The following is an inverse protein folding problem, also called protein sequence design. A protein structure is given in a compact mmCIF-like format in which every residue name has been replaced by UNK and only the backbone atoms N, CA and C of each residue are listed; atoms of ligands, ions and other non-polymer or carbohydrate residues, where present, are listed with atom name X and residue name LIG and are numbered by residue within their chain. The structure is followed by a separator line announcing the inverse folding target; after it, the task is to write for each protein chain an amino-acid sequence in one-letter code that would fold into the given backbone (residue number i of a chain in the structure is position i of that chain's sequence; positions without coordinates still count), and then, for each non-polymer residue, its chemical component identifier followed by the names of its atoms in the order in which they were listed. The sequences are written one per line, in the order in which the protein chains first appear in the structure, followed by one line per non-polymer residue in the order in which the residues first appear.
data_IF_276938441920
#
_entry.id   IF_276938441920
#
_cell.length_a   1.000
_cell.length_b   1.000
_cell.length_c   1.000
_cell.angle_alpha   90.00
_cell.angle_beta   90.00
_cell.angle_gamma   90.00
#
_symmetry.space_group_name_H-M   'P 1'
#
loop_
_entity.id
_entity.type
_entity.pdbx_description
1 polymer ?
#
# COMPACT_ATOMS: atom_id res chain seq x y z
N UNK A 1 12.40 -1.53 12.46
CA UNK A 1 11.94 -2.52 12.59
C UNK A 1 10.19 -2.30 12.53
N UNK A 2 9.80 -3.53 11.88
CA UNK A 2 8.16 -3.55 11.69
C UNK A 2 8.34 -4.95 12.12
N UNK A 3 6.67 -5.43 12.13
CA UNK A 3 6.13 -6.76 11.40
C UNK A 3 5.16 -6.92 10.87
N UNK A 4 4.70 -7.73 10.18
CA UNK A 4 3.35 -8.12 9.55
C UNK A 4 2.99 -9.28 9.88
N UNK A 5 1.96 -9.58 10.16
CA UNK A 5 0.53 -10.73 10.53
C UNK A 5 0.36 -11.21 9.61
N UNK A 6 0.45 -11.15 8.62
CA UNK A 6 0.12 -12.27 7.27
C UNK A 6 0.51 -13.58 7.62
N UNK A 7 -0.31 -14.66 7.19
CA UNK A 7 -0.18 -16.09 7.27
C UNK A 7 0.87 -16.59 6.17
N UNK A 8 0.89 -15.83 4.40
CA UNK A 8 1.03 -15.86 3.21
C UNK A 8 1.85 -14.62 2.99
N UNK A 9 2.33 -14.68 1.46
CA UNK A 9 2.59 -13.53 0.63
C UNK A 9 3.78 -12.77 1.33
N UNK A 10 4.81 -13.61 1.84
CA UNK A 10 6.32 -13.03 2.34
C UNK A 10 6.94 -12.48 1.00
N UNK A 11 6.72 -12.96 -0.43
CA UNK A 11 7.47 -11.93 -1.49
C UNK A 11 6.94 -11.14 -2.19
N UNK A 12 5.48 -11.26 -1.90
CA UNK A 12 4.59 -9.75 -1.83
C UNK A 12 5.28 -8.86 -1.05
N UNK A 13 5.57 -9.19 0.09
CA UNK A 13 5.66 -7.99 1.35
C UNK A 13 6.75 -7.48 1.23
N UNK A 14 7.93 -8.44 0.61
CA UNK A 14 9.30 -8.30 0.47
C UNK A 14 9.50 -6.93 -0.93
N UNK A 15 8.76 -7.84 -1.60
CA UNK A 15 8.76 -6.67 -3.16
C UNK A 15 8.09 -5.45 -3.11
N UNK A 16 6.77 -4.95 -1.78
CA UNK A 16 5.80 -3.65 -1.89
C UNK A 16 7.13 -3.02 -1.24
N UNK A 17 6.80 -1.61 -2.33
CA UNK A 17 7.59 -0.54 -1.70
C UNK A 17 7.49 0.23 -0.62
N UNK A 18 6.55 0.10 -0.26
CA UNK A 18 6.13 0.86 1.26
C UNK A 18 7.03 0.00 2.87
N UNK A 19 7.74 -0.73 2.40
CA UNK A 19 8.77 -1.22 3.07
C UNK A 19 10.27 -0.94 3.40
N UNK A 20 10.44 0.09 2.16
CA UNK A 20 11.73 0.86 2.01
C UNK A 20 11.91 1.64 3.15
N UNK A 21 13.11 0.64 3.51
CA UNK A 21 14.03 1.40 4.53
C UNK A 21 13.94 0.76 6.24
N UNK A 22 13.26 -0.49 5.74
CA UNK A 22 12.62 -1.13 7.45
C UNK A 22 13.09 -2.16 6.97
N UNK A 23 13.33 -3.37 8.57
CA UNK A 23 13.72 -4.47 8.38
C UNK A 23 12.02 -5.07 9.14
N UNK A 24 11.82 -6.26 8.39
CA UNK A 24 10.49 -6.86 8.63
C UNK A 24 10.45 -7.84 9.04
N UNK A 25 9.28 -8.44 9.89
CA UNK A 25 10.02 -9.60 10.65
C UNK A 25 8.14 -10.21 10.49
N UNK A 26 8.23 -11.51 9.77
CA UNK A 26 7.17 -11.96 9.83
C UNK A 26 6.78 -12.97 11.38
N UNK A 27 5.43 -12.74 11.06
CA UNK A 27 4.42 -13.66 12.49
C UNK A 27 4.57 -15.00 12.37
N UNK A 28 4.05 -15.37 11.21
CA UNK A 28 3.77 -16.57 10.54
C UNK A 28 5.47 -17.33 11.21
N UNK A 29 5.08 -19.21 11.31
CA UNK A 29 6.48 -19.41 11.47
C UNK A 29 7.14 -20.02 10.55
N UNK A 30 6.55 -20.43 9.47
CA UNK A 30 7.27 -20.99 8.23
C UNK A 30 7.36 -20.31 6.97
N UNK A 31 8.59 -19.38 6.82
CA UNK A 31 8.39 -18.84 5.75
C UNK A 31 9.51 -19.32 4.58
N UNK A 32 9.32 -18.83 3.38
CA UNK A 32 9.53 -19.78 2.31
C UNK A 32 9.26 -21.25 1.97
N UNK A 33 7.98 -21.48 2.61
CA UNK A 33 7.36 -22.95 2.22
C UNK A 33 6.68 -23.37 1.13
N UNK A 34 5.88 -22.06 -0.12
CA UNK A 34 5.81 -22.14 -1.18
C UNK A 34 6.93 -21.47 -2.29
N UNK A 35 8.12 -21.63 -1.85
CA UNK A 35 8.79 -20.53 -2.91
C UNK A 35 8.83 -19.15 -2.81
N UNK A 36 9.72 -18.94 -4.13
CA UNK A 36 9.43 -17.62 -5.20
C UNK A 36 9.13 -18.19 -6.28
N UNK A 37 7.90 -17.46 -6.73
CA UNK A 37 7.04 -17.03 -8.16
C UNK A 37 7.59 -15.98 -8.84
N UNK A 38 7.61 -16.47 -10.22
CA UNK A 38 7.85 -15.04 -11.10
C UNK A 38 6.65 -13.99 -11.03
N UNK A 39 5.54 -14.36 -10.53
CA UNK A 39 4.31 -13.51 -11.08
C UNK A 39 3.94 -12.75 -9.96
N UNK A 40 4.15 -13.14 -8.37
CA UNK A 40 4.33 -12.72 -7.25
C UNK A 40 5.14 -11.37 -6.57
N UNK A 41 5.89 -10.74 -7.44
CA UNK A 41 6.34 -9.66 -7.09
C UNK A 41 5.59 -8.59 -7.30
N UNK A 42 5.48 -7.58 -6.03
CA UNK A 42 4.72 -6.40 -6.41
C UNK A 42 5.67 -4.82 -6.55
N UNK A 43 6.52 -5.36 -6.92
CA UNK A 43 8.01 -4.45 -8.00
C UNK A 43 8.91 -4.67 -8.70
N UNK A 44 9.91 -4.47 -9.28
CA UNK A 44 10.64 -5.19 -10.14
C UNK A 44 11.97 -5.28 -9.11
N UNK A 45 12.33 -4.60 -7.61
CA UNK A 45 13.14 -5.31 -6.39
C UNK A 45 12.68 -5.05 -5.39
N UNK A 46 13.31 -6.03 -4.39
CA UNK A 46 13.21 -6.17 -2.99
C UNK A 46 13.00 -4.85 -2.48
N UNK A 47 12.26 -4.30 -1.56
CA UNK A 47 11.47 -3.20 -0.65
C UNK A 47 12.43 -2.82 0.42
N UNK A 48 12.43 -3.71 1.19
CA UNK A 48 12.79 -4.23 2.87
C UNK A 48 14.71 -4.03 2.85
N UNK A 49 14.96 -4.25 4.09
CA UNK A 49 16.54 -3.48 4.34
C UNK A 49 17.07 -4.72 4.83
N UNK A 50 16.30 -5.69 5.70
CA UNK A 50 16.24 -7.22 6.13
C UNK A 50 14.85 -8.04 6.64
N UNK A 51 14.98 -8.86 7.09
CA UNK A 51 13.82 -9.90 6.71
C UNK A 51 14.17 -11.03 7.95
N UNK A 52 13.58 -10.91 8.93
CA UNK A 52 13.39 -11.95 10.33
C UNK A 52 12.19 -12.94 10.36
N UNK A 53 12.53 -13.86 10.29
CA UNK A 53 11.68 -15.18 10.48
C UNK A 53 11.67 -15.65 11.84
N UNK A 54 10.95 -16.93 12.25
CA UNK A 54 11.38 -17.98 13.14
C UNK A 54 11.85 -19.15 12.32
N UNK A 55 11.38 -19.18 11.68
CA UNK A 55 12.16 -20.39 10.71
C UNK A 55 11.60 -20.28 8.92
N UNK A 56 13.18 -20.19 8.66
CA UNK A 56 12.90 -20.32 6.80
C UNK A 56 13.00 -22.08 6.64
N UNK A 57 12.50 -22.08 5.36
CA UNK A 57 11.78 -23.49 4.70
C UNK A 57 13.05 -23.24 3.65
N UNK A 58 13.67 -24.52 3.89
CA UNK A 58 14.85 -24.71 2.78
C UNK A 58 14.34 -25.24 1.59
N UNK A 59 13.54 -26.11 1.55
CA UNK A 59 12.75 -26.80 0.04
C UNK A 59 11.41 -26.27 -0.19
N UNK A 60 11.19 -25.40 -1.10
CA UNK A 60 9.81 -25.03 -1.14
C UNK A 60 8.87 -26.40 -1.50
N UNK A 61 7.50 -26.12 -1.13
CA UNK A 61 6.66 -27.46 -2.17
C UNK A 61 5.41 -26.47 -2.62
N UNK A 62 5.54 -26.25 -3.29
CA UNK A 62 4.61 -25.27 -4.68
C UNK A 62 5.17 -25.62 -6.09
N UNK A 63 4.13 -26.24 -6.87
CA UNK A 63 4.46 -26.07 -8.50
C UNK A 63 5.10 -25.11 -9.21
N UNK A 64 4.40 -23.62 -8.09
CA UNK A 64 4.94 -22.34 -9.25
C UNK A 64 6.25 -21.68 -8.31
N UNK A 65 6.84 -22.48 -7.59
CA UNK A 65 8.19 -21.94 -7.29
C UNK A 65 9.31 -22.34 -8.03
N UNK A 66 10.12 -21.44 -8.61
CA UNK A 66 11.13 -20.70 -9.57
C UNK A 66 12.43 -21.18 -8.28
N UNK A 67 12.22 -21.13 -7.26
CA UNK A 67 13.37 -20.44 -6.49
C UNK A 67 13.36 -21.01 -4.63
N UNK A 68 13.65 -21.15 -3.91
CA UNK A 68 13.98 -21.05 -2.56
C UNK A 68 13.92 -19.69 -2.11
N UNK A 69 13.07 -19.37 -0.95
CA UNK A 69 13.24 -18.05 -0.06
C UNK A 69 14.50 -17.29 -0.02
N UNK A 70 15.93 -18.23 0.41
CA UNK A 70 17.02 -18.03 1.09
C UNK A 70 18.21 -18.02 -0.89
N UNK A 71 18.15 -18.64 -1.52
CA UNK A 71 18.69 -18.46 -2.64
C UNK A 71 17.93 -16.67 -3.31
N UNK A 72 16.63 -16.84 -3.32
CA UNK A 72 16.26 -15.07 -3.65
C UNK A 72 16.65 -13.82 -3.25
N UNK A 73 16.27 -14.28 -1.92
CA UNK A 73 17.06 -13.24 -0.73
C UNK A 73 18.40 -12.89 -0.88
N UNK A 74 19.28 -13.68 -1.10
CA UNK A 74 20.73 -13.58 -1.51
C UNK A 74 20.97 -13.09 -2.52
N UNK A 75 20.39 -13.81 -3.65
CA UNK A 75 20.33 -13.08 -5.48
C UNK A 75 20.19 -11.41 -5.21
N UNK A 76 18.93 -10.96 -4.26
CA UNK A 76 18.37 -9.73 -3.85
C UNK A 76 19.52 -9.03 -3.16
N UNK A 77 20.62 -9.40 -2.29
CA UNK A 77 21.39 -8.44 -1.26
C UNK A 77 20.80 -8.29 -0.11
N UNK A 78 19.49 -9.09 0.13
CA UNK A 78 18.65 -9.38 1.52
C UNK A 78 19.39 -9.59 2.56
N UNK A 79 19.97 -9.14 3.70
CA UNK A 79 19.90 -10.26 4.97
C UNK A 79 18.71 -10.85 5.47
N UNK A 80 18.77 -11.71 5.13
CA UNK A 80 17.69 -12.63 6.37
C UNK A 80 18.45 -13.22 7.50
N UNK A 81 17.69 -13.53 8.49
CA UNK A 81 17.74 -14.26 10.11
C UNK A 81 16.43 -15.24 10.24
N UNK A 82 16.54 -16.56 10.75
CA UNK A 82 15.92 -17.29 10.76
C UNK A 82 16.55 -17.52 12.48
N UNK A 83 15.45 -18.77 13.17
CA UNK A 83 15.88 -19.11 14.22
C UNK A 83 15.38 -18.09 15.63
N UNK A 84 14.79 -17.01 15.22
CA UNK A 84 14.49 -16.10 15.74
C UNK A 84 12.97 -16.34 16.50
N UNK A 85 13.32 -15.84 17.98
CA UNK A 85 11.43 -15.80 18.95
C UNK A 85 11.05 -14.58 18.39
N UNK A 86 10.18 -14.66 16.88
CA UNK A 86 9.60 -13.62 16.52
C UNK A 86 8.38 -13.11 17.34
N UNK A 87 7.89 -14.26 18.14
CA UNK A 87 7.03 -13.86 19.05
C UNK A 87 7.20 -13.01 20.42
N UNK A 88 8.47 -13.08 21.20
CA UNK A 88 8.92 -11.99 21.72
C UNK A 88 9.26 -11.19 20.85
N UNK A 89 9.79 -10.75 19.63
CA UNK A 89 9.93 -9.62 19.23
C UNK A 89 8.65 -8.94 18.81
N UNK A 90 8.12 -9.66 18.35
CA UNK A 90 6.87 -8.63 18.13
C UNK A 90 5.64 -7.87 19.01
N UNK A 91 5.87 -8.54 20.56
CA UNK A 91 5.63 -8.01 21.80
C UNK A 91 6.70 -7.11 22.12
N UNK A 92 7.64 -6.69 22.12
CA UNK A 92 8.46 -5.70 22.19
C UNK A 92 8.19 -4.73 21.33
N UNK A 93 7.84 -4.82 20.13
CA UNK A 93 7.26 -3.96 18.92
C UNK A 93 6.13 -3.44 19.24
N UNK A 94 4.84 -4.32 19.60
CA UNK A 94 4.26 -4.08 20.29
C UNK A 94 3.55 -3.21 21.16
N UNK A 95 4.65 -3.25 22.28
CA UNK A 95 4.50 -2.22 23.26
C UNK A 95 5.29 -0.92 23.16
N UNK A 96 6.47 -0.87 22.32
CA UNK A 96 7.54 -0.03 22.45
C UNK A 96 7.11 0.49 21.75
N UNK A 97 6.54 0.40 20.14
CA UNK A 97 6.27 1.08 18.93
C UNK A 97 7.76 0.35 18.21
N UNK A 98 7.04 1.01 16.47
CA UNK A 98 8.30 0.28 15.71
C UNK A 98 9.69 1.06 16.28
N UNK A 99 10.40 0.05 16.01
CA UNK A 99 12.25 0.23 16.37
C UNK A 99 13.40 0.67 15.48
N UNK A 100 14.05 1.25 15.18
CA UNK A 100 15.53 1.67 15.11
C UNK A 100 16.02 -0.22 15.11
N UNK A 101 16.94 -0.07 14.35
CA UNK A 101 17.77 -1.58 14.32
C UNK A 101 18.66 -1.68 13.14
N UNK A 102 19.76 -2.43 13.33
CA UNK A 102 20.29 -3.33 12.24
C UNK A 102 20.54 -4.70 12.17
N UNK A 103 20.59 -5.08 11.22
CA UNK A 103 20.96 -6.64 11.07
C UNK A 103 22.41 -6.68 10.66
N UNK A 104 23.22 -7.80 11.06
CA UNK A 104 24.29 -7.25 10.77
C UNK A 104 25.23 -9.26 10.71
N UNK A 105 26.00 -9.53 9.49
CA UNK A 105 26.21 -10.61 9.34
C UNK A 105 28.08 -10.49 9.74
N UNK A 106 28.49 -11.62 10.15
CA UNK A 106 30.04 -11.42 10.54
C UNK A 106 30.20 -11.08 12.46
N UNK A 107 31.49 -11.34 12.57
CA UNK A 107 32.09 -10.63 13.88
C UNK A 107 33.18 -9.41 14.33
N UNK A 108 32.56 -8.54 12.73
CA UNK A 108 33.99 -7.56 13.02
C UNK A 108 33.34 -6.31 14.07
N UNK A 109 32.45 -6.60 14.85
CA UNK A 109 31.34 -5.32 15.48
C UNK A 109 31.18 -6.06 16.63
N UNK A 110 31.21 -4.94 17.75
CA UNK A 110 30.63 -5.27 19.12
C UNK A 110 29.11 -5.15 19.26
N UNK A 111 28.51 -5.67 20.27
CA UNK A 111 27.35 -5.12 20.59
C UNK A 111 26.88 -3.63 20.84
N UNK A 112 27.52 -3.35 21.77
CA UNK A 112 27.70 -1.64 21.93
C UNK A 112 27.93 -0.94 20.46
N UNK A 113 28.84 -1.28 20.01
CA UNK A 113 28.80 -0.82 18.23
C UNK A 113 27.46 -0.98 17.19
N UNK A 114 26.77 -2.17 17.28
CA UNK A 114 25.55 -2.52 16.67
C UNK A 114 24.45 -1.56 17.51
N UNK A 115 24.56 -1.31 18.27
CA UNK A 115 23.43 -0.92 19.63
C UNK A 115 23.86 0.35 18.93
N UNK A 116 24.84 1.03 19.13
CA UNK A 116 25.33 2.74 18.61
C UNK A 116 24.56 2.91 17.02
N UNK A 117 25.49 2.44 16.25
CA UNK A 117 24.67 2.11 15.19
C UNK A 117 22.73 2.52 15.10
N UNK A 118 22.36 1.39 15.66
CA UNK A 118 21.14 1.50 15.59
C UNK A 118 20.15 2.39 16.10
N UNK A 119 21.22 3.55 17.50
CA UNK A 119 20.92 4.59 17.95
C UNK A 119 21.00 5.85 16.77
N UNK A 120 22.04 5.34 16.37
CA UNK A 120 22.24 7.02 15.38
C UNK A 120 21.17 7.26 14.02
N UNK A 121 20.97 5.77 13.75
CA UNK A 121 19.96 5.82 12.63
C UNK A 121 18.73 6.98 12.59
N UNK A 122 18.08 7.51 11.83
CA UNK A 122 17.17 8.38 11.82
C UNK A 122 15.55 7.73 12.12
N UNK A 123 14.71 8.49 12.48
CA UNK A 123 13.12 8.11 12.59
C UNK A 123 12.63 7.75 11.39
N UNK A 124 11.72 7.26 10.94
CA UNK A 124 10.85 7.17 9.96
C UNK A 124 9.78 8.65 9.65
N UNK A 125 9.78 9.38 10.52
CA UNK A 125 8.98 11.10 10.53
C UNK A 125 9.84 11.53 10.10
N UNK A 126 9.47 12.68 9.12
CA UNK A 126 10.17 13.28 8.47
C UNK A 126 10.94 12.80 7.10
N UNK A 127 10.95 11.78 7.32
CA UNK A 127 11.65 10.87 5.53
C UNK A 127 10.30 11.23 4.46
N UNK A 128 11.32 11.75 3.21
CA UNK A 128 10.39 11.39 1.96
C UNK A 128 11.27 10.33 1.42
N UNK A 129 10.40 9.35 1.77
CA UNK A 129 10.81 7.89 1.10
C UNK A 129 9.83 7.62 -0.36
N UNK A 130 9.39 8.05 -0.06
CA UNK A 130 8.26 8.20 -2.39
C UNK A 130 9.62 8.40 -3.09
N UNK A 131 10.32 9.79 -3.19
CA UNK A 131 11.06 10.10 -3.79
C UNK A 131 12.41 8.81 -3.84
N UNK A 132 12.66 8.31 -3.12
CA UNK A 132 13.38 7.02 -3.46
C UNK A 132 13.15 5.84 -4.49
N UNK A 133 12.04 5.27 -4.64
CA UNK A 133 11.09 4.44 -4.91
C UNK A 133 10.30 4.60 -6.35
N UNK A 134 9.82 6.14 -6.43
CA UNK A 134 9.06 6.99 -7.43
C UNK A 134 9.89 7.04 -8.78
N UNK A 135 9.25 6.52 -9.73
CA UNK A 135 10.09 6.62 -10.86
C UNK A 135 10.64 7.66 -11.21
N UNK A 136 12.06 8.02 -12.63
CA UNK A 136 12.23 9.38 -13.23
C UNK A 136 11.67 9.80 -13.97
N UNK A 137 10.91 9.15 -15.07
CA UNK A 137 10.42 8.49 -16.22
C UNK A 137 9.11 8.18 -16.54
N UNK A 138 7.90 8.80 -16.89
CA UNK A 138 6.64 7.99 -16.93
C UNK A 138 6.55 7.05 -18.01
N UNK A 139 5.83 6.21 -17.87
CA UNK A 139 5.58 5.27 -18.33
C UNK A 139 4.29 4.71 -18.79
N UNK A 140 3.41 3.94 -19.37
CA UNK A 140 2.35 3.38 -19.83
C UNK A 140 2.12 1.60 -18.81
N UNK A 141 1.29 1.48 -18.27
CA UNK A 141 0.99 0.49 -17.86
C UNK A 141 0.11 -0.37 -18.35
N UNK A 142 0.57 -1.41 -18.91
CA UNK A 142 -0.41 -2.30 -19.58
C UNK A 142 -1.47 -3.71 -18.82
N UNK A 143 -0.50 -4.19 -18.15
CA UNK A 143 -0.52 -5.74 -17.68
C UNK A 143 -1.93 -5.65 -16.60
N UNK A 144 -2.65 -6.68 -16.93
CA UNK A 144 -4.14 -7.26 -16.17
C UNK A 144 -3.84 -8.13 -15.03
N UNK A 145 -4.86 -8.70 -14.61
CA UNK A 145 -4.70 -9.68 -13.85
C UNK A 145 -4.72 -11.39 -14.37
N UNK A 146 -4.30 -11.24 -15.14
CA UNK A 146 -4.40 -12.61 -16.27
C UNK A 146 -4.91 -13.83 -15.79
N UNK A 147 -4.38 -14.83 -15.31
CA UNK A 147 -5.15 -15.66 -14.71
C UNK A 147 -6.14 -15.68 -13.50
N UNK A 148 -5.66 -14.58 -12.81
CA UNK A 148 -6.18 -14.10 -11.53
C UNK A 148 -7.28 -13.33 -11.50
N UNK A 149 -8.11 -12.90 -12.68
CA UNK A 149 -8.83 -12.04 -13.25
C UNK A 149 -10.41 -12.71 -12.66
N UNK A 150 -10.80 -12.44 -11.16
CA UNK A 150 -11.99 -12.44 -11.00
C UNK A 150 -12.95 -12.54 -12.19
N UNK A 151 -13.72 -13.43 -12.63
CA UNK A 151 -15.14 -13.60 -13.22
C UNK A 151 -15.73 -12.41 -13.44
N UNK A 152 -16.30 -12.17 -14.22
CA UNK A 152 -17.25 -10.34 -14.27
C UNK A 152 -16.66 -9.38 -14.40
N UNK A 153 -15.30 -9.23 -13.70
CA UNK A 153 -14.58 -7.89 -14.25
C UNK A 153 -13.80 -7.36 -15.42
N UNK A 154 -13.37 -8.23 -15.88
CA UNK A 154 -13.79 -7.51 -17.86
C UNK A 154 -14.53 -6.72 -18.82
N UNK A 155 -14.49 -5.68 -18.51
CA UNK A 155 -15.29 -4.58 -18.50
C UNK A 155 -15.44 -4.13 -20.54
N UNK A 156 -15.93 -4.74 -21.09
CA UNK A 156 -16.23 -4.17 -22.86
C UNK A 156 -16.83 -2.70 -22.51
N UNK A 157 -16.65 -1.62 -22.69
CA UNK A 157 -17.07 -0.28 -22.61
C UNK A 157 -16.03 0.78 -22.59
N UNK A 158 -16.25 2.35 -22.29
CA UNK A 158 -15.25 2.93 -22.37
C UNK A 158 -14.08 3.23 -21.75
N UNK A 159 -12.47 3.11 -22.45
CA UNK A 159 -11.66 3.46 -21.79
C UNK A 159 -11.26 4.63 -21.26
N UNK A 160 -11.04 5.04 -19.78
CA UNK A 160 -10.58 5.83 -18.97
C UNK A 160 -9.24 6.07 -19.03
N UNK A 161 -8.64 7.43 -19.29
CA UNK A 161 -7.31 7.42 -19.41
C UNK A 161 -6.79 8.25 -17.61
N UNK A 162 -6.45 7.59 -17.09
CA UNK A 162 -5.81 7.57 -15.75
C UNK A 162 -4.54 8.09 -16.11
N UNK A 163 -4.01 9.23 -14.93
CA UNK A 163 -2.88 9.77 -14.71
C UNK A 163 -2.57 9.44 -13.49
N UNK A 164 -1.84 8.14 -12.95
CA UNK A 164 -1.33 7.79 -11.96
C UNK A 164 0.16 8.15 -11.09
N UNK A 165 -0.20 9.09 -10.51
CA UNK A 165 1.43 9.57 -9.17
C UNK A 165 1.95 8.45 -8.89
N UNK A 166 2.97 7.89 -9.06
CA UNK A 166 3.69 6.78 -8.34
C UNK A 166 4.77 6.97 -7.43
N UNK A 167 4.00 7.03 -6.08
CA UNK A 167 4.95 7.34 -4.91
C UNK A 167 5.32 5.60 -4.44
N UNK A 168 5.47 4.92 -5.19
CA UNK A 168 6.06 3.79 -4.56
C UNK A 168 5.06 2.17 -4.71
N UNK A 169 4.32 2.29 -6.39
CA UNK A 169 3.33 1.71 -5.81
C UNK A 169 3.08 0.11 -6.27
N UNK A 170 2.62 -0.74 -5.71
CA UNK A 170 2.38 -2.28 -6.05
C UNK A 170 1.45 -2.35 -7.12
N UNK A 171 2.38 -3.03 -8.03
CA UNK A 171 2.08 -4.03 -9.48
C UNK A 171 0.66 -4.11 -9.29
N UNK A 172 0.10 -4.93 -8.42
CA UNK A 172 -1.73 -5.53 -8.46
C UNK A 172 -2.35 -4.24 -8.58
N UNK A 173 -2.13 -2.88 -8.05
CA UNK A 173 -2.91 -1.94 -7.97
C UNK A 173 -2.97 -1.20 -9.60
N UNK A 174 -1.98 -1.33 -10.47
CA UNK A 174 -1.84 -1.28 -11.82
C UNK A 174 -2.18 -2.04 -12.78
N UNK A 175 -2.37 -3.19 -12.00
CA UNK A 175 -3.17 -4.69 -13.00
C UNK A 175 -4.85 -4.67 -12.59
N UNK A 176 -4.64 -3.79 -11.20
CA UNK A 176 -6.33 -3.92 -11.62
C UNK A 176 -7.25 -2.81 -11.74
N UNK A 177 -6.46 -1.69 -11.98
CA UNK A 177 -7.01 -0.81 -12.99
C UNK A 177 -7.07 -0.83 -14.08
N UNK A 178 -5.69 -1.83 -15.01
CA UNK A 178 -6.13 -2.12 -16.17
C UNK A 178 -7.15 -3.01 -16.65
N UNK A 179 -7.04 -4.30 -15.67
CA UNK A 179 -8.50 -4.92 -16.22
C UNK A 179 -9.77 -4.81 -15.82
N UNK A 180 -10.00 -3.42 -15.20
CA UNK A 180 -11.30 -2.48 -15.54
C UNK A 180 -11.12 -1.47 -16.61
N UNK A 181 -10.43 -1.82 -17.89
CA UNK A 181 -9.79 -0.89 -18.96
C UNK A 181 -9.67 0.64 -19.07
N UNK A 182 -9.26 0.72 -17.78
CA UNK A 182 -8.04 2.11 -18.01
C UNK A 182 -6.77 2.08 -18.58
N UNK A 183 -6.76 3.03 -19.41
CA UNK A 183 -5.13 3.40 -20.07
C UNK A 183 -4.55 4.02 -19.13
N UNK A 184 -3.45 3.51 -18.20
CA UNK A 184 -2.83 4.24 -17.46
C UNK A 184 -1.67 5.10 -17.88
N UNK A 185 -1.07 5.91 -17.47
CA UNK A 185 -0.07 6.43 -17.51
C UNK A 185 0.88 6.86 -16.18
N UNK A 186 1.83 5.49 -15.95
CA UNK A 186 2.31 5.98 -14.65
C UNK A 186 3.41 7.05 -14.83
N UNK A 187 3.60 8.04 -13.81
CA UNK A 187 4.31 8.96 -13.87
C UNK A 187 4.99 9.61 -12.33
N UNK A 188 5.99 10.06 -12.15
CA UNK A 188 6.67 10.60 -11.35
C UNK A 188 5.49 11.43 -10.28
N UNK A 189 5.53 11.16 -8.91
CA UNK A 189 5.32 11.65 -7.84
C UNK A 189 5.02 12.84 -7.72
N UNK A 190 6.08 13.70 -8.17
CA UNK A 190 6.28 15.09 -7.95
C UNK A 190 5.98 15.95 -9.18
N UNK A 191 5.31 15.44 -9.92
CA UNK A 191 4.71 16.19 -11.09
C UNK A 191 3.74 17.04 -10.82
N UNK A 192 4.19 18.26 -11.81
CA UNK A 192 3.04 19.87 -10.97
C UNK A 192 1.70 19.09 -11.64
N UNK A 193 0.68 20.18 -11.05
CA UNK A 193 -0.76 20.25 -11.61
C UNK A 193 -0.61 20.95 -13.35
N UNK A 194 0.04 21.60 -13.50
CA UNK A 194 0.19 22.01 -14.95
C UNK A 194 0.63 20.97 -15.94
N UNK A 195 1.36 19.59 -15.71
CA UNK A 195 2.02 19.11 -16.29
C UNK A 195 0.64 17.39 -16.12
N UNK A 196 -0.05 17.39 -15.28
CA UNK A 196 -0.95 16.74 -15.06
C UNK A 196 -2.33 17.11 -16.02
N UNK A 197 -2.76 18.42 -15.72
CA UNK A 197 -3.75 19.06 -16.65
C UNK A 197 -3.28 18.87 -18.71
N UNK A 198 -2.28 19.05 -18.63
CA UNK A 198 -1.73 18.95 -19.97
C UNK A 198 -2.24 17.02 -20.48
N UNK A 199 -2.01 16.00 -19.97
CA UNK A 199 -2.18 14.76 -19.96
C UNK A 199 -3.61 14.82 -20.18
N UNK A 200 -4.49 15.48 -19.72
CA UNK A 200 -6.29 15.53 -19.92
C UNK A 200 -6.43 14.43 -19.55
N UNK A 201 -6.54 13.81 -18.19
CA UNK A 201 -6.76 12.15 -17.75
C UNK A 201 -8.59 12.48 -17.28
N UNK A 202 -9.11 11.41 -17.65
CA UNK A 202 -10.52 11.09 -16.97
C UNK A 202 -10.42 10.85 -16.16
N UNK A 203 -9.44 10.33 -14.71
CA UNK A 203 -9.20 10.29 -13.71
C UNK A 203 -7.37 10.29 -13.00
N UNK A 204 -7.45 10.52 -11.71
CA UNK A 204 -6.33 10.79 -11.43
C UNK A 204 -5.83 9.96 -9.95
N UNK A 205 -5.01 8.94 -10.17
CA UNK A 205 -4.72 7.98 -9.46
C UNK A 205 -3.55 8.16 -8.05
N UNK A 206 -3.49 8.01 -6.88
CA UNK A 206 -2.72 8.43 -6.54
C UNK A 206 -1.90 7.10 -5.55
N UNK A 207 -0.80 6.63 -5.80
CA UNK A 207 -0.70 5.10 -5.18
C UNK A 207 -0.30 5.41 -3.64
N UNK A 208 0.10 3.88 -3.48
CA UNK A 208 0.75 3.81 -2.13
C UNK A 208 2.34 3.87 -1.89
N UNK A 209 2.82 4.29 -0.93
CA UNK A 209 4.35 4.36 -0.83
C UNK A 209 4.75 4.47 0.38
N UNK A 210 6.46 4.20 0.67
CA UNK A 210 6.96 4.69 1.80
C UNK A 210 7.41 6.15 2.58
N UNK A 211 7.54 5.83 4.02
CA UNK A 211 7.76 7.38 4.68
C UNK A 211 6.85 7.91 5.42
N UNK A 212 6.79 9.06 5.46
CA UNK A 212 6.20 10.35 6.23
C UNK A 212 5.68 10.78 5.23
N UNK A 213 4.06 10.60 5.47
CA UNK A 213 3.06 11.49 4.26
C UNK A 213 3.44 13.78 4.19
N UNK A 214 3.82 13.81 5.41
CA UNK A 214 3.97 15.30 5.62
C UNK A 214 5.38 15.81 5.02
N UNK A 215 6.22 14.95 4.47
CA UNK A 215 7.81 15.55 3.88
C UNK A 215 7.56 14.63 2.69
N UNK A 216 5.86 14.33 1.96
CA UNK A 216 5.86 14.55 0.71
C UNK A 216 5.53 15.87 -0.08
N UNK A 217 5.48 17.10 0.19
CA UNK A 217 5.69 18.43 0.07
C UNK A 217 5.14 18.82 -1.19
N UNK A 218 5.62 18.44 -2.59
CA UNK A 218 5.60 18.68 -4.10
C UNK A 218 4.41 17.72 -4.08
N UNK A 219 4.33 16.71 -3.62
CA UNK A 219 3.27 15.97 -4.33
C UNK A 219 1.75 16.64 -3.68
N UNK A 220 1.96 17.10 -2.21
CA UNK A 220 0.87 17.61 -1.27
C UNK A 220 0.17 18.73 -2.20
N UNK A 221 1.66 19.50 -2.58
CA UNK A 221 1.36 21.15 -3.26
C UNK A 221 0.27 21.17 -4.59
N UNK A 222 1.18 19.81 -4.99
CA UNK A 222 0.11 19.49 -6.48
C UNK A 222 -0.81 19.14 -6.42
N UNK A 223 -1.08 17.86 -5.62
CA UNK A 223 -2.71 17.41 -5.13
C UNK A 223 -3.86 18.91 -4.71
N UNK A 224 -3.36 19.93 -4.00
CA UNK A 224 -3.61 20.95 -3.27
C UNK A 224 -4.52 21.45 -4.20
N UNK A 225 -3.97 21.96 -5.25
CA UNK A 225 -4.15 22.89 -6.57
C UNK A 225 -5.01 21.97 -7.58
N UNK A 226 -5.05 20.31 -8.25
CA UNK A 226 -5.86 19.38 -8.77
C UNK A 226 -6.62 18.73 -8.21
N UNK A 227 -6.37 18.08 -6.96
CA UNK A 227 -7.51 17.30 -6.40
C UNK A 227 -9.05 17.63 -6.31
N UNK A 228 -9.87 16.98 -6.60
CA UNK A 228 -11.17 17.27 -7.16
C UNK A 228 -11.60 18.16 -8.64
N UNK A 229 -10.77 18.47 -9.91
CA UNK A 229 -10.79 18.73 -11.01
C UNK A 229 -11.33 17.73 -11.76
N UNK A 230 -10.60 16.63 -11.65
CA UNK A 230 -11.09 15.28 -12.05
C UNK A 230 -11.21 13.75 -10.86
N UNK A 231 -11.97 13.37 -11.18
CA UNK A 231 -12.37 12.02 -10.34
C UNK A 231 -11.32 11.51 -9.71
N UNK A 232 -10.70 11.47 -8.71
CA UNK A 232 -9.06 11.35 -7.94
C UNK A 232 -9.59 10.49 -6.54
N UNK A 233 -8.85 9.36 -6.85
CA UNK A 233 -8.43 7.96 -5.73
C UNK A 233 -7.34 7.49 -5.40
N UNK A 234 -7.16 8.02 -3.97
CA UNK A 234 -6.32 7.72 -3.72
C UNK A 234 -5.89 6.37 -2.50
N UNK A 235 -4.40 5.83 -2.42
CA UNK A 235 -4.65 3.93 -1.55
C UNK A 235 -3.35 4.38 -0.64
N UNK A 236 -3.12 4.14 0.30
CA UNK A 236 -2.62 4.36 1.77
C UNK A 236 -1.97 5.44 2.04
N UNK A 237 -0.66 5.86 1.53
CA UNK A 237 -0.05 7.05 1.20
C UNK A 237 -0.97 7.63 0.57
N UNK A 238 -1.16 7.24 -0.80
CA UNK A 238 -2.52 8.62 -1.46
C UNK A 238 -3.05 8.97 -0.82
N UNK A 239 -3.97 7.98 0.06
CA UNK A 239 -5.37 8.43 1.02
C UNK A 239 -4.75 9.64 1.95
N UNK A 240 -3.24 9.51 2.64
CA UNK A 240 -2.63 10.48 3.22
C UNK A 240 -2.30 11.66 2.72
N UNK A 241 -1.87 11.64 1.52
CA UNK A 241 -1.15 13.22 0.30
C UNK A 241 -3.02 14.16 0.63
N UNK A 242 -3.65 12.88 -0.02
CA UNK A 242 -5.44 13.34 -0.24
C UNK A 242 -5.70 14.50 1.15
N UNK A 243 -5.53 13.93 2.10
CA UNK A 243 -5.68 14.59 3.21
C UNK A 243 -5.00 15.69 3.69
N UNK A 244 -3.95 15.79 3.63
CA UNK A 244 -3.08 16.54 3.82
C UNK A 244 -2.87 17.79 2.74
N UNK A 245 -3.33 17.38 1.58
CA UNK A 245 -3.90 18.43 0.42
C UNK A 245 -5.42 19.32 0.76
N UNK A 246 -6.12 18.40 1.18
CA UNK A 246 -7.57 18.96 1.72
C UNK A 246 -7.14 19.58 3.05
N UNK A 247 -6.38 19.70 3.53
CA UNK A 247 -5.30 20.84 5.18
C UNK A 247 -5.56 19.90 6.21
N UNK A 248 -6.38 18.63 6.48
CA UNK A 248 -6.24 17.65 7.25
C UNK A 248 -4.72 17.55 7.75
N UNK A 249 -4.88 16.94 9.40
CA UNK A 249 -3.85 16.00 9.67
C UNK A 249 -3.85 14.59 10.38
N UNK A 250 -2.21 14.01 9.50
CA UNK A 250 -1.56 13.19 9.83
C UNK A 250 -0.76 13.13 11.23
N UNK A 251 -0.77 11.62 11.51
CA UNK A 251 -0.23 11.24 12.79
C UNK A 251 0.31 10.01 12.53
N UNK A 252 1.45 9.74 13.13
CA UNK A 252 2.44 8.31 13.49
C UNK A 252 1.74 7.59 14.60
N UNK A 253 1.14 6.23 13.90
CA UNK A 253 0.83 5.12 14.58
C UNK A 253 2.44 4.82 15.36
N UNK A 254 1.82 4.04 16.88
CA UNK A 254 3.04 3.47 17.38
C UNK A 254 3.80 2.43 17.29
N UNK A 255 2.87 1.52 16.72
CA UNK A 255 3.40 0.46 15.28
C UNK A 255 2.82 0.07 14.00
N UNK A 256 1.80 0.76 13.94
CA UNK A 256 1.28 0.39 12.82
C UNK A 256 0.19 -1.00 12.39
N UNK A 257 -0.41 -0.81 11.13
CA UNK A 257 -1.01 -1.79 10.84
C UNK A 257 -0.79 -2.40 9.67
N UNK A 258 -0.17 -3.88 9.83
CA UNK A 258 0.15 -4.88 9.14
C UNK A 258 0.18 -6.10 9.07
N UNK A 259 -0.50 -6.21 7.71
CA UNK A 259 -0.91 -7.69 7.94
C UNK A 259 -2.31 -7.68 6.67
N UNK A 260 -3.04 -9.06 6.86
CA UNK A 260 -3.93 -9.55 5.19
C UNK A 260 -5.37 -9.97 6.42
N UNK A 261 -5.55 -9.85 7.81
CA UNK A 261 -6.23 -10.03 8.22
C UNK A 261 -7.40 -8.78 9.08
N UNK A 262 -6.75 -7.51 8.57
CA UNK A 262 -7.55 -6.26 9.31
C UNK A 262 -9.00 -6.38 8.80
N UNK A 263 -10.04 -6.34 10.33
CA UNK A 263 -11.11 -5.96 10.09
C UNK A 263 -11.56 -4.32 10.13
N UNK A 264 -11.92 -3.82 8.76
CA UNK A 264 -12.67 -2.66 8.04
C UNK A 264 -14.09 -2.33 8.27
N UNK A 265 -14.73 -1.70 8.69
CA UNK A 265 -16.33 -1.42 8.29
C UNK A 265 -16.15 -0.33 7.41
N UNK A 266 -17.09 -0.99 6.19
CA UNK A 266 -17.66 -0.14 5.51
C UNK A 266 -18.84 1.15 6.14
N UNK A 267 -18.76 2.37 6.39
CA UNK A 267 -19.62 2.95 7.28
C UNK A 267 -21.15 3.60 6.02
N UNK A 268 -20.68 3.46 4.93
CA UNK A 268 -22.02 3.70 3.88
C UNK A 268 -23.16 2.92 3.53
N UNK A 269 -22.42 1.10 3.61
CA UNK A 269 -22.97 0.43 3.55
C UNK A 269 -22.95 -0.68 4.49
N UNK A 270 -22.80 -0.32 5.80
CA UNK A 270 -22.40 -1.00 6.92
C UNK A 270 -21.77 -2.50 6.99
N UNK A 271 -21.29 -2.87 5.89
CA UNK A 271 -20.75 -3.98 5.69
C UNK A 271 -19.10 -3.90 6.12
N UNK A 272 -18.41 -5.26 6.86
CA UNK A 272 -16.93 -5.95 7.42
C UNK A 272 -16.61 -6.12 6.02
N UNK A 273 -15.41 -5.90 5.43
CA UNK A 273 -14.48 -6.40 4.85
C UNK A 273 -13.36 -6.22 5.74
N UNK A 274 -12.83 -7.58 5.37
CA UNK A 274 -11.31 -8.14 5.18
C UNK A 274 -10.03 -7.54 4.56
N UNK A 275 -8.83 -7.02 5.57
CA UNK A 275 -8.36 -5.83 4.78
C UNK A 275 -6.88 -6.35 4.67
N UNK A 276 -5.83 -5.83 3.36
CA UNK A 276 -4.49 -6.31 3.51
C UNK A 276 -4.04 -4.72 4.16
N UNK A 277 -3.31 -4.11 4.80
CA UNK A 277 -2.82 -3.33 5.46
C UNK A 277 -1.10 -3.07 5.26
N UNK A 278 -0.66 -1.77 5.20
CA UNK A 278 0.84 -1.88 5.48
C UNK A 278 1.23 -0.40 6.18
N UNK A 279 0.88 0.38 6.59
CA UNK A 279 0.95 1.63 7.00
C UNK A 279 1.58 2.16 8.70
N UNK A 280 2.52 3.32 8.56
CA UNK A 280 2.73 3.30 9.98
C UNK A 280 1.85 5.03 10.58
N UNK A 281 1.18 5.56 9.25
CA UNK A 281 0.37 7.19 9.96
C UNK A 281 -0.77 6.96 9.23
N UNK A 282 -1.47 7.68 10.43
CA UNK A 282 -3.14 7.32 10.05
C UNK A 282 -3.10 8.97 9.86
N UNK A 283 -4.86 9.42 9.02
CA UNK A 283 -5.05 10.46 8.93
C UNK A 283 -6.09 10.82 10.49
N UNK A 284 -6.12 12.52 10.63
CA UNK A 284 -6.77 12.66 12.33
C UNK A 284 -8.16 13.12 11.43
N UNK A 285 -9.35 12.05 12.16
CA UNK A 285 -10.57 12.44 11.54
C UNK A 285 -11.27 13.51 11.87
N UNK A 286 -11.03 14.29 12.84
CA UNK A 286 -11.58 15.47 13.03
C UNK A 286 -11.07 16.83 12.37
N UNK A 287 -9.66 16.22 11.65
CA UNK A 287 -9.25 17.80 11.07
C UNK A 287 -9.69 17.50 9.37
N UNK A 288 -10.12 16.17 9.20
CA UNK A 288 -10.64 15.96 8.26
C UNK A 288 -11.82 16.35 7.72
N UNK A 289 -12.51 15.98 8.98
CA UNK A 289 -14.27 16.56 9.05
C UNK A 289 -14.23 18.24 8.79
N UNK A 290 -13.26 18.89 9.29
CA UNK A 290 -13.22 20.25 9.74
C UNK A 290 -13.10 20.92 7.65
N UNK A 291 -12.74 19.88 7.09
CA UNK A 291 -11.97 20.31 5.34
C UNK A 291 -12.76 19.29 4.53
N UNK A 292 -14.36 19.02 5.10
CA UNK A 292 -15.30 18.57 4.09
C UNK A 292 -14.96 16.74 3.31
N UNK A 293 -14.01 16.45 4.13
CA UNK A 293 -13.88 14.85 4.17
C UNK A 293 -15.21 14.27 4.93
N UNK A 294 -15.67 13.26 4.36
CA UNK A 294 -16.72 12.33 5.36
C UNK A 294 -16.04 11.04 5.34
N UNK A 295 -16.06 10.56 6.61
CA UNK A 295 -15.22 9.10 6.91
C UNK A 295 -16.40 8.04 6.25
N UNK A 296 -15.76 7.44 5.39
CA UNK A 296 -16.04 6.01 4.37
C UNK A 296 -15.61 4.57 5.02
N UNK A 297 -14.80 4.53 5.81
CA UNK A 297 -14.56 3.38 6.33
C UNK A 297 -13.68 3.46 7.96
N UNK A 298 -13.83 2.83 8.99
CA UNK A 298 -13.25 2.85 9.92
C UNK A 298 -12.68 1.69 10.56
N UNK A 299 -11.44 1.60 10.50
CA UNK A 299 -10.79 0.13 11.37
C UNK A 299 -11.35 -0.50 12.53
N UNK A 300 -11.75 -1.76 12.98
CA UNK A 300 -12.50 -2.19 13.94
C UNK A 300 -11.49 -3.04 15.01
N UNK A 301 -10.26 -3.02 14.76
CA UNK A 301 -9.56 -3.04 16.13
C UNK A 301 -9.16 -1.87 17.31
N UNK A 302 -9.19 -0.55 16.63
CA UNK A 302 -8.83 0.33 16.92
C UNK A 302 -9.77 1.86 17.04
N UNK A 303 -10.41 1.85 16.00
CA UNK A 303 -11.17 3.08 15.54
C UNK A 303 -10.66 3.97 14.49
N UNK A 304 -9.75 3.36 14.34
CA UNK A 304 -9.23 4.50 13.37
C UNK A 304 -9.15 4.50 11.97
N UNK A 305 -9.58 6.13 11.22
CA UNK A 305 -9.83 6.15 10.01
C UNK A 305 -9.63 5.20 8.82
N UNK A 306 -9.85 4.39 8.16
CA UNK A 306 -9.45 3.56 7.11
C UNK A 306 -10.06 3.99 6.02
N UNK A 307 -10.88 5.07 5.74
CA UNK A 307 -11.19 5.49 4.07
C UNK A 307 -12.16 6.86 4.38
N UNK A 308 -12.34 7.73 3.33
CA UNK A 308 -12.91 8.82 3.15
C UNK A 308 -12.99 9.48 1.96
N UNK A 309 -14.67 10.26 1.54
CA UNK A 309 -14.49 10.84 0.66
C UNK A 309 -15.02 12.29 0.64
N UNK A 310 -15.24 13.19 -0.27
CA UNK A 310 -15.41 14.87 0.01
C UNK A 310 -16.71 14.37 -0.47
N UNK A 311 -17.26 15.63 0.43
CA UNK A 311 -18.94 15.75 0.43
C UNK A 311 -19.22 16.16 -0.94
N UNK A 312 -18.04 16.73 -1.69
CA UNK A 312 -18.60 17.90 -2.72
C UNK A 312 -17.82 17.62 -4.24
N UNK A 313 -16.92 17.56 -4.12
CA UNK A 313 -15.51 16.95 -4.86
C UNK A 313 -15.86 15.54 -5.06
N UNK A 314 -14.92 15.23 -6.35
CA UNK A 314 -15.05 13.66 -6.80
C UNK A 314 -13.75 12.88 -6.24
N UNK A 315 -14.03 12.98 -5.33
CA UNK A 315 -12.47 12.27 -4.32
C UNK A 315 -12.85 11.18 -3.64
N UNK A 316 -12.27 9.96 -3.44
CA UNK A 316 -12.36 9.67 -2.43
C UNK A 316 -10.70 8.19 -2.37
N UNK A 317 -10.61 8.44 -1.08
CA UNK A 317 -9.45 7.30 -0.81
C UNK A 317 -9.74 5.82 0.61
N UNK A 318 -8.78 5.36 0.48
CA UNK A 318 -8.55 4.18 1.88
C UNK A 318 -7.12 4.41 1.80
N UNK A 319 -7.36 4.17 3.22
CA UNK A 319 -6.13 3.70 4.04
C UNK A 319 -5.61 2.44 4.05
N UNK A 320 -6.10 1.19 3.51
CA UNK A 320 -5.68 -0.01 2.88
C UNK A 320 -5.34 -0.28 1.69
N UNK A 321 -5.40 -1.82 1.28
CA UNK A 321 -4.72 -1.55 0.09
C UNK A 321 -5.81 -3.13 -0.68
N UNK A 322 -6.74 -2.37 -1.00
CA UNK A 322 -7.89 -2.87 -2.28
C UNK A 322 -7.53 -4.02 -3.09
N UNK A 323 -6.38 -3.83 -3.68
CA UNK A 323 -5.52 -4.54 -4.48
C UNK A 323 -5.11 -5.93 -4.21
N UNK A 324 -5.61 -6.03 -2.36
CA UNK A 324 -4.61 -7.32 -1.18
C UNK A 324 -2.85 -7.54 -2.28
N UNK A 325 -2.53 -8.80 -2.39
CA UNK A 325 -1.13 -9.02 -2.68
C UNK A 325 0.01 -8.85 -2.00
N UNK A 326 -0.23 -9.33 -0.29
CA UNK A 326 -1.34 -10.23 -0.11
C UNK A 326 -2.50 -10.21 0.41
N UNK A 327 -3.54 -11.47 0.25
CA UNK A 327 -4.65 -10.67 1.36
C UNK A 327 -5.82 -11.03 0.55
N UNK A 328 -7.58 -11.22 1.05
CA UNK A 328 -8.82 -11.22 0.62
C UNK A 328 -9.12 -10.38 -0.68
N UNK A 329 -9.72 -10.25 -1.20
CA UNK A 329 -9.90 -9.40 -2.16
C UNK A 329 -11.66 -8.73 -1.98
N UNK A 330 -12.23 -8.76 -0.55
CA UNK A 330 -13.22 -7.99 -0.36
C UNK A 330 -13.52 -6.54 -0.55
N UNK A 331 -12.23 -6.18 -1.05
CA UNK A 331 -12.33 -4.38 -1.69
C UNK A 331 -12.00 -4.01 -2.48
N UNK A 332 -11.78 -5.10 -3.56
CA UNK A 332 -11.43 -4.96 -4.80
C UNK A 332 -12.28 -4.01 -5.68
N UNK A 333 -13.78 -4.38 -5.51
CA UNK A 333 -14.66 -3.14 -5.89
C UNK A 333 -14.91 -1.75 -5.85
N UNK A 334 -13.48 -1.47 -4.95
CA UNK A 334 -13.23 0.41 -4.90
C UNK A 334 -12.32 0.63 -6.44
N UNK A 335 -12.29 -0.45 -6.85
CA UNK A 335 -11.61 0.08 -8.08
C UNK A 335 -12.53 -0.17 -9.32
N UNK A 336 -14.00 -0.50 -9.14
CA UNK A 336 -14.98 -0.23 -9.70
C UNK A 336 -15.74 1.23 -9.62
N UNK A 337 -15.80 1.18 -8.01
CA UNK A 337 -16.38 2.78 -7.53
C UNK A 337 -15.26 3.73 -7.98
N UNK A 338 -14.29 4.11 -8.40
CA UNK A 338 -13.62 5.02 -9.47
C UNK A 338 -13.67 4.93 -10.31
N UNK A 339 -14.07 3.87 -11.38
CA UNK A 339 -14.67 4.03 -12.65
C UNK A 339 -15.74 4.46 -13.23
N UNK A 340 -16.78 3.83 -12.09
CA UNK A 340 -18.17 4.80 -11.54
C UNK A 340 -17.95 6.27 -11.62
N UNK A 341 -17.41 6.77 -10.95
CA UNK A 341 -16.61 8.32 -10.70
C UNK A 341 -16.34 8.97 -11.67
N UNK A 342 -14.99 8.16 -12.46
CA UNK A 342 -14.49 8.75 -13.67
C UNK A 342 -15.90 8.59 -14.41
N UNK A 343 -16.47 8.14 -14.44
CA UNK A 343 -17.94 8.16 -15.53
C UNK A 343 -19.53 9.27 -15.18
N UNK A 344 -19.59 9.29 -14.31
CA UNK A 344 -20.44 10.21 -13.16
C UNK A 344 -19.37 11.06 -13.07
N UNK A 345 -18.60 11.97 -12.72
CA UNK A 345 -17.94 12.94 -12.62
C UNK A 345 -18.50 13.61 -11.40
N UNK A 346 -18.82 12.80 -10.17
CA UNK A 346 -19.65 13.34 -8.77
C UNK A 346 -19.22 12.47 -8.38
N UNK A 347 -18.95 13.02 -6.85
CA UNK A 347 -18.47 12.29 -5.36
C UNK A 347 -19.48 11.09 -5.56
N UNK A 348 -18.67 9.72 -5.27
CA UNK A 348 -19.24 8.70 -4.62
C UNK A 348 -20.51 8.21 -3.82
N UNK A 349 -21.46 7.59 -4.12
CA UNK A 349 -22.53 7.35 -3.08
C UNK A 349 -22.03 5.83 -2.03
N UNK A 350 -23.20 5.80 -1.62
CA UNK A 350 -23.59 4.87 -0.68
C UNK A 350 -23.99 3.70 -1.80
N UNK A 351 -25.04 4.00 -2.70
CA UNK A 351 -25.72 3.13 -3.71
C UNK A 351 -24.62 2.51 -4.52
N UNK A 352 -23.72 3.62 -5.17
CA UNK A 352 -22.90 3.05 -5.95
C UNK A 352 -21.71 1.73 -5.29
N UNK A 353 -21.38 1.87 -4.29
CA UNK A 353 -20.14 1.16 -3.10
C UNK A 353 -21.32 0.34 -3.12
N UNK A 354 -22.59 -0.04 -2.95
CA UNK A 354 -23.27 -1.22 -2.64
C UNK A 354 -23.22 -1.89 -4.23
N UNK A 355 -23.56 -1.31 -5.21
CA UNK A 355 -23.62 -1.59 -6.56
C UNK A 355 -22.62 -2.07 -6.92
N UNK A 356 -21.22 -2.25 -6.64
CA UNK A 356 -20.22 -2.45 -6.76
C UNK A 356 -19.96 -3.66 -5.88
N UNK A 357 -20.03 -3.61 -4.60
CA UNK A 357 -20.05 -5.08 -4.05
C UNK A 357 -21.09 -5.90 -4.05
N UNK A 358 -22.25 -5.92 -4.63
CA UNK A 358 -23.08 -6.44 -5.42
C UNK A 358 -22.25 -7.40 -6.96
N UNK A 359 -21.87 -6.56 -7.45
CA UNK A 359 -21.48 -7.19 -8.37
C UNK A 359 -20.30 -7.91 -8.17
N UNK A 360 -19.02 -7.75 -7.11
CA UNK A 360 -17.74 -8.77 -7.07
C UNK A 360 -18.55 -9.32 -6.51
N UNK A 361 -19.43 -9.85 -5.71
CA UNK A 361 -20.13 -10.98 -4.68
C UNK A 361 -20.81 -11.70 -6.22
N UNK A 362 -21.32 -11.43 -6.66
CA UNK A 362 -21.65 -12.32 -8.15
C UNK A 362 -20.82 -12.96 -9.00
N UNK A 363 -19.49 -12.53 -9.22
CA UNK A 363 -18.40 -12.80 -9.79
C UNK A 363 -17.90 -14.09 -9.20
#
# INVERSE_FOLDING_TARGET
MVFNTAMCGYQEALTDPSYTGQILAMTATEMGNYGISDEDGESRSTAVRGFVVREAIAEPSNHRSVSSLSAWLAANGVIGIDGIDTRALVRILRTKGALRGVLFVGASKSDDELIAMARALPSMAGQNLAGCVSPTQGSTWREGLGEWTLRGQSRGGRTFKVVALDCGAKHNIYRNLAERGCDIEVVPHDLSAAEIRARKPDGLFISNGPGDPAAVERTIATLREIAGEVPTFGICLGHQLLALALGAKTWKLKFGHRGANQPVRNLLTGRVEITSQNHGFCVDEASLRAVGGEPTHMHLNDGTLAGFRHTSKPIFSVQYHPEASPGPHDSAYLFDCFVTMMGSRRPITAADMEAAQRALASA
#
